data_IF_357804371734
#
_entry.id   IF_357804371734
#
_cell.length_a   1.000
_cell.length_b   1.000
_cell.length_c   1.000
_cell.angle_alpha   90.00
_cell.angle_beta   90.00
_cell.angle_gamma   90.00
#
_symmetry.space_group_name_H-M   'P 1'
#
loop_
_entity.id
_entity.type
_entity.pdbx_description
1 polymer ?
#
# COMPACT_ATOMS: atom_id res chain seq x y z
N UNK A 1 -19.37 -24.22 57.02
CA UNK A 1 -19.17 -25.66 56.60
C UNK A 1 -20.57 -25.87 56.01
N UNK A 2 -21.35 -26.03 54.98
CA UNK A 2 -21.02 -26.24 53.52
C UNK A 2 -21.10 -25.35 52.61
N UNK A 3 -19.65 -25.67 52.05
CA UNK A 3 -19.32 -24.79 50.96
C UNK A 3 -20.42 -25.16 49.43
N UNK A 4 -21.14 -23.99 48.93
CA UNK A 4 -21.60 -24.38 47.69
C UNK A 4 -20.75 -23.38 46.69
N UNK A 5 -19.94 -24.28 45.82
CA UNK A 5 -19.18 -24.04 45.01
C UNK A 5 -19.74 -23.63 43.42
N UNK A 6 -20.19 -22.23 42.39
CA UNK A 6 -20.77 -22.19 41.79
C UNK A 6 -20.24 -22.06 40.77
N UNK A 7 -19.89 -23.54 40.22
CA UNK A 7 -18.91 -23.34 38.65
C UNK A 7 -20.10 -22.22 37.82
N UNK A 8 -19.65 -21.43 37.14
CA UNK A 8 -19.81 -20.11 36.27
C UNK A 8 -19.06 -21.39 34.66
N UNK A 9 -20.37 -22.38 34.09
CA UNK A 9 -20.37 -22.45 32.84
C UNK A 9 -19.62 -21.91 31.85
N UNK A 10 -18.70 -21.85 31.36
CA UNK A 10 -18.37 -20.84 29.76
C UNK A 10 -19.52 -21.11 28.65
N UNK A 11 -20.23 -20.36 28.22
CA UNK A 11 -20.97 -20.85 27.08
C UNK A 11 -20.29 -19.81 25.72
N UNK A 12 -19.90 -20.21 25.35
CA UNK A 12 -19.25 -19.56 23.80
C UNK A 12 -20.99 -19.30 23.09
N UNK A 13 -20.97 -18.24 22.56
CA UNK A 13 -22.17 -18.83 21.43
C UNK A 13 -21.35 -18.76 20.49
N UNK A 14 -21.80 -19.40 19.94
CA UNK A 14 -21.87 -20.23 18.54
C UNK A 14 -21.74 -19.20 17.24
N UNK A 15 -20.34 -19.20 16.48
CA UNK A 15 -20.42 -19.02 15.09
C UNK A 15 -21.93 -18.26 14.47
N UNK A 16 -21.78 -17.11 14.46
CA UNK A 16 -22.60 -15.89 13.78
C UNK A 16 -22.47 -16.22 12.25
N UNK A 17 -23.17 -16.64 11.32
CA UNK A 17 -23.24 -16.53 9.55
C UNK A 17 -23.03 -15.35 9.17
N UNK A 18 -22.57 -15.63 8.48
CA UNK A 18 -22.11 -13.87 7.27
C UNK A 18 -23.59 -13.51 6.77
N UNK A 19 -23.58 -12.23 7.11
CA UNK A 19 -24.49 -11.59 6.56
C UNK A 19 -24.81 -11.48 5.29
N UNK A 20 -25.71 -11.76 5.10
CA UNK A 20 -26.03 -11.99 3.15
C UNK A 20 -27.16 -10.67 3.17
N UNK A 21 -26.64 -9.77 2.18
CA UNK A 21 -27.17 -8.72 1.87
C UNK A 21 -26.66 -8.03 0.65
N UNK A 22 -27.28 -7.50 -0.35
CA UNK A 22 -26.91 -7.35 -1.24
C UNK A 22 -26.40 -5.47 -1.76
N UNK A 23 -25.92 -5.42 -0.50
CA UNK A 23 -24.96 -3.75 -0.76
C UNK A 23 -23.08 -4.32 -1.09
N UNK A 24 -23.19 -5.58 -1.47
CA UNK A 24 -22.13 -5.67 -1.22
C UNK A 24 -20.74 -4.70 -2.25
N UNK A 25 -21.57 -3.56 -3.20
CA UNK A 25 -20.99 -2.84 -4.36
C UNK A 25 -20.64 -1.43 -3.94
N UNK A 26 -20.75 -0.74 -2.53
CA UNK A 26 -20.56 -0.31 -1.36
C UNK A 26 -20.34 0.10 -0.21
N UNK A 27 -19.93 -1.12 0.14
CA UNK A 27 -19.15 -1.39 1.26
C UNK A 27 -17.64 -1.12 1.08
N UNK A 28 -16.95 -0.73 2.02
CA UNK A 28 -15.24 -0.28 1.89
C UNK A 28 -14.52 -1.85 1.97
N UNK A 29 -13.68 -2.16 1.10
CA UNK A 29 -12.94 -3.28 1.50
C UNK A 29 -12.35 -3.86 2.96
N UNK A 30 -11.55 -2.62 3.49
CA UNK A 30 -11.13 -2.81 4.79
C UNK A 30 -12.43 -3.32 5.63
N UNK A 31 -13.20 -2.70 5.85
CA UNK A 31 -14.22 -2.79 6.88
C UNK A 31 -14.67 -4.58 6.51
N UNK A 32 -15.05 -4.69 4.92
CA UNK A 32 -15.73 -6.14 5.22
C UNK A 32 -14.28 -7.12 5.07
N UNK A 33 -13.20 -6.92 5.23
CA UNK A 33 -12.37 -7.80 5.53
C UNK A 33 -12.14 -7.86 6.99
N UNK A 34 -12.00 -7.01 7.59
CA UNK A 34 -12.21 -6.70 9.44
C UNK A 34 -13.63 -7.58 9.34
N UNK A 35 -14.58 -7.77 9.10
CA UNK A 35 -15.86 -8.29 9.37
C UNK A 35 -15.74 -9.79 9.13
N UNK A 36 -15.13 -10.24 7.84
CA UNK A 36 -14.92 -11.58 7.53
C UNK A 36 -13.91 -12.39 8.47
N UNK A 37 -13.01 -11.45 9.39
CA UNK A 37 -11.86 -12.03 10.41
C UNK A 37 -10.76 -12.23 9.49
N UNK A 38 -10.56 -11.93 8.27
CA UNK A 38 -9.13 -11.76 7.31
C UNK A 38 -8.17 -11.17 7.29
N UNK A 39 -8.68 -9.63 8.65
CA UNK A 39 -7.76 -9.14 9.01
C UNK A 39 -8.10 -8.24 10.42
N UNK A 40 -7.00 -7.84 11.48
CA UNK A 40 -7.26 -7.43 12.73
C UNK A 40 -7.13 -5.72 12.38
N UNK A 41 -7.96 -4.37 13.59
CA UNK A 41 -7.78 -3.41 13.61
C UNK A 41 -6.69 -2.78 13.01
N UNK A 42 -5.63 -3.39 13.72
CA UNK A 42 -4.29 -2.98 13.78
C UNK A 42 -3.53 -3.24 12.21
N UNK A 43 -3.93 -4.38 11.50
CA UNK A 43 -3.63 -4.52 9.79
C UNK A 43 -4.31 -3.07 9.50
N UNK A 44 -5.78 -3.33 9.98
CA UNK A 44 -6.24 -2.00 8.74
C UNK A 44 -6.12 -0.81 9.00
N UNK A 45 -5.62 -0.40 10.22
CA UNK A 45 -5.01 1.12 10.51
C UNK A 45 -3.93 1.04 9.54
N UNK A 46 -2.87 0.05 10.07
CA UNK A 46 -1.46 0.25 9.28
C UNK A 46 -1.81 0.37 7.79
N UNK A 47 -2.66 -0.57 6.91
CA UNK A 47 -2.61 -0.47 5.78
C UNK A 47 -3.40 1.48 5.38
N UNK A 48 -4.11 1.57 5.80
CA UNK A 48 -4.93 3.03 5.71
C UNK A 48 -4.01 3.97 5.81
N UNK A 49 -3.13 4.37 6.67
CA UNK A 49 -1.83 4.91 7.16
C UNK A 49 -1.19 4.89 6.48
N UNK A 50 -1.24 4.21 5.60
CA UNK A 50 0.21 3.88 4.37
C UNK A 50 -0.48 4.25 3.29
N UNK A 51 -1.59 3.75 2.71
CA UNK A 51 -2.40 4.59 1.50
C UNK A 51 -2.29 5.93 1.89
N UNK A 52 -2.72 6.19 2.88
CA UNK A 52 -3.01 7.87 3.13
C UNK A 52 -1.24 8.29 2.62
N UNK A 53 -0.77 7.84 3.49
CA UNK A 53 0.65 8.66 3.42
C UNK A 53 1.33 8.54 1.67
N UNK A 54 0.94 7.79 0.96
CA UNK A 54 1.34 7.35 -0.22
C UNK A 54 0.84 8.27 -1.23
N UNK A 55 -0.59 8.43 -1.30
CA UNK A 55 -1.87 9.66 -1.80
C UNK A 55 -1.09 11.05 -1.57
N UNK A 56 -0.87 11.27 -0.13
CA UNK A 56 -0.07 12.42 0.50
C UNK A 56 1.07 12.53 -0.81
N UNK A 57 2.11 11.86 -0.56
CA UNK A 57 3.19 11.73 -1.75
C UNK A 57 2.74 11.75 -3.32
N UNK A 58 2.00 11.44 -3.54
CA UNK A 58 1.25 11.63 -5.20
C UNK A 58 0.90 13.04 -4.87
N UNK A 59 0.28 13.96 -4.03
CA UNK A 59 -0.47 15.14 -4.57
C UNK A 59 0.94 16.20 -4.22
N UNK A 60 1.98 15.75 -3.57
CA UNK A 60 3.36 16.35 -3.23
C UNK A 60 4.08 17.11 -4.45
N UNK A 61 3.79 16.16 -5.36
CA UNK A 61 4.51 16.10 -6.68
C UNK A 61 3.90 16.90 -7.63
N UNK A 62 2.45 17.36 -7.34
CA UNK A 62 1.80 18.21 -8.63
C UNK A 62 2.50 19.96 -8.15
N UNK A 63 2.74 20.19 -9.59
CA UNK A 63 3.48 21.21 -9.41
C UNK A 63 2.39 22.30 -9.24
N UNK A 64 1.17 22.25 -9.40
CA UNK A 64 0.56 23.92 -8.74
C UNK A 64 -1.12 22.68 -8.82
N UNK A 65 -1.20 23.25 -7.42
CA UNK A 65 -2.82 22.41 -6.69
C UNK A 65 -3.68 23.49 -6.44
N UNK A 66 -4.79 23.92 -5.71
CA UNK A 66 -5.74 24.84 -4.87
C UNK A 66 -6.76 24.08 -3.94
N UNK A 67 -6.56 24.32 -2.83
CA UNK A 67 -6.95 23.94 -1.64
C UNK A 67 -8.29 24.89 -1.04
N UNK A 68 -9.26 24.40 -0.28
CA UNK A 68 -9.94 24.92 0.49
C UNK A 68 -9.79 24.58 1.73
N UNK A 69 -10.70 24.72 3.24
CA UNK A 69 -10.94 24.04 4.04
C UNK A 69 -12.46 24.45 4.25
N UNK A 70 -13.19 23.66 4.71
CA UNK A 70 -14.50 23.91 4.98
C UNK A 70 -14.76 22.76 6.07
N UNK A 71 -15.01 23.60 6.97
CA UNK A 71 -15.81 23.18 8.33
C UNK A 71 -17.17 21.74 8.49
N UNK A 72 -16.56 20.59 7.76
CA UNK A 72 -18.39 20.03 7.54
C UNK A 72 -17.73 18.87 8.80
N UNK A 73 -18.94 18.11 9.09
CA UNK A 73 -18.88 17.00 9.86
C UNK A 73 -17.84 16.12 9.80
N UNK A 74 -17.06 15.45 10.19
CA UNK A 74 -16.11 14.12 9.71
C UNK A 74 -17.55 13.04 9.64
N UNK A 75 -17.16 12.52 8.73
CA UNK A 75 -18.03 11.53 7.93
C UNK A 75 -17.75 10.01 9.21
N UNK A 76 -18.53 9.13 9.27
CA UNK A 76 -18.44 7.79 10.36
C UNK A 76 -17.41 7.41 9.90
N UNK A 77 -16.67 7.36 8.50
CA UNK A 77 -15.86 6.47 7.65
C UNK A 77 -13.98 7.27 8.24
N UNK A 78 -14.19 8.40 8.75
CA UNK A 78 -13.20 9.34 9.42
C UNK A 78 -13.28 9.09 10.66
N UNK A 79 -14.07 9.32 11.41
CA UNK A 79 -14.16 8.91 12.57
C UNK A 79 -13.87 7.08 13.04
N UNK A 80 -14.48 6.59 12.23
CA UNK A 80 -13.91 4.79 12.57
C UNK A 80 -12.32 5.11 12.02
N UNK A 81 -11.77 5.60 10.99
CA UNK A 81 -10.46 5.53 10.90
C UNK A 81 -9.55 6.10 11.35
N UNK A 82 -9.80 7.38 12.57
CA UNK A 82 -9.10 7.82 13.40
C UNK A 82 -7.10 7.75 13.22
N UNK A 83 -6.78 7.63 12.20
CA UNK A 83 -5.54 7.53 11.62
C UNK A 83 -4.19 8.35 12.51
N UNK A 84 -4.61 9.47 12.92
CA UNK A 84 -3.67 9.75 13.38
C UNK A 84 -2.14 10.84 12.52
N UNK A 85 -1.83 10.63 12.30
CA UNK A 85 -0.99 10.74 10.62
C UNK A 85 -0.66 12.20 11.42
N UNK A 86 1.27 11.74 12.20
CA UNK A 86 1.91 12.86 12.46
C UNK A 86 2.82 13.79 11.02
N UNK A 87 1.65 14.56 11.12
CA UNK A 87 1.97 15.32 10.03
C UNK A 87 3.17 15.98 9.57
N UNK A 88 3.83 16.39 10.54
CA UNK A 88 5.34 17.34 10.11
C UNK A 88 5.93 15.55 9.50
N UNK A 89 6.10 14.38 9.87
CA UNK A 89 7.00 13.40 9.77
C UNK A 89 6.70 13.24 8.00
N UNK A 90 4.84 13.16 7.82
CA UNK A 90 4.78 12.81 6.19
C UNK A 90 4.63 13.71 5.36
N UNK A 91 4.74 15.19 6.03
CA UNK A 91 5.41 16.25 4.70
C UNK A 91 6.57 16.19 4.49
N UNK A 92 7.59 15.92 5.85
CA UNK A 92 8.83 15.97 5.66
C UNK A 92 9.80 14.67 4.59
N UNK A 93 9.12 13.54 4.50
CA UNK A 93 8.80 12.19 3.86
C UNK A 93 8.62 12.42 2.78
N UNK A 94 7.86 13.20 2.37
CA UNK A 94 6.87 13.95 1.54
C UNK A 94 8.38 14.30 0.31
N UNK A 95 8.27 16.08 0.91
CA UNK A 95 9.41 16.57 0.41
C UNK A 95 10.70 15.78 0.00
N UNK A 96 11.33 14.50 0.91
CA UNK A 96 12.82 14.02 0.78
C UNK A 96 12.08 13.17 -1.10
N UNK A 97 10.62 12.21 -0.55
CA UNK A 97 10.23 11.85 -1.86
C UNK A 97 10.47 12.76 -3.63
N UNK A 98 9.95 13.54 -3.69
CA UNK A 98 9.56 14.55 -4.28
C UNK A 98 11.18 14.92 -4.98
N UNK A 99 12.40 14.92 -3.79
CA UNK A 99 13.60 15.45 -4.53
C UNK A 99 14.20 13.78 -5.32
N UNK A 100 14.02 12.95 -4.59
CA UNK A 100 14.52 11.71 -5.14
C UNK A 100 13.77 11.50 -6.58
N UNK A 101 12.96 11.25 -6.71
CA UNK A 101 11.86 11.26 -7.90
C UNK A 101 12.53 12.58 -8.97
N UNK A 102 12.88 13.12 -8.82
CA UNK A 102 13.47 13.80 -10.16
C UNK A 102 14.82 13.53 -10.31
N UNK A 103 15.59 12.48 -9.70
CA UNK A 103 16.62 11.84 -9.93
C UNK A 103 16.11 10.61 -10.65
N UNK A 104 15.14 9.56 -10.16
CA UNK A 104 14.33 8.89 -10.88
C UNK A 104 13.63 8.63 -11.98
N UNK A 105 13.00 10.01 -12.56
CA UNK A 105 12.33 10.63 -13.53
C UNK A 105 13.53 10.91 -14.94
N UNK A 106 14.90 10.92 -14.31
CA UNK A 106 16.27 11.22 -15.43
C UNK A 106 16.77 10.02 -16.11
N UNK A 107 16.32 8.79 -15.32
CA UNK A 107 17.12 7.63 -15.40
C UNK A 107 16.12 6.52 -15.99
N UNK A 108 14.97 6.76 -15.80
CA UNK A 108 13.81 5.83 -15.61
C UNK A 108 13.49 6.13 -17.18
N UNK A 109 13.03 8.00 -17.47
CA UNK A 109 12.35 8.58 -18.63
C UNK A 109 11.44 8.68 -18.95
N UNK A 110 10.84 7.86 -19.77
CA UNK A 110 9.35 7.72 -19.77
C UNK A 110 8.82 6.53 -19.59
N UNK A 111 7.95 6.68 -18.84
CA UNK A 111 6.72 5.47 -18.06
C UNK A 111 6.31 4.74 -19.32
N UNK A 112 5.89 4.94 -20.63
CA UNK A 112 5.85 4.68 -21.80
C UNK A 112 6.44 3.68 -22.56
N UNK A 113 7.74 3.70 -22.20
CA UNK A 113 9.11 3.23 -22.38
C UNK A 113 8.85 1.71 -21.76
N UNK A 114 9.47 0.83 -22.91
CA UNK A 114 9.49 -0.83 -22.66
C UNK A 114 10.71 -1.06 -22.24
N UNK A 115 10.77 -2.06 -21.48
CA UNK A 115 12.27 -2.13 -20.82
C UNK A 115 12.00 -3.60 -21.05
N UNK A 116 13.46 -3.82 -21.37
CA UNK A 116 14.34 -5.64 -21.99
C UNK A 116 15.39 -5.73 -20.71
N UNK A 117 15.37 -7.15 -20.68
CA UNK A 117 16.36 -7.57 -19.96
C UNK A 117 17.45 -7.87 -20.56
N UNK A 118 19.08 -7.52 -20.02
CA UNK A 118 20.23 -7.75 -20.37
C UNK A 118 20.51 -9.27 -19.68
N UNK A 119 20.33 -10.35 -20.09
CA UNK A 119 20.51 -11.79 -20.29
C UNK A 119 22.05 -11.88 -19.73
N UNK A 120 22.99 -10.95 -20.25
CA UNK A 120 24.33 -11.05 -20.12
C UNK A 120 24.47 -10.54 -18.83
N UNK A 121 24.24 -9.35 -18.67
CA UNK A 121 24.18 -8.92 -17.24
C UNK A 121 23.70 -9.37 -15.95
N UNK A 122 22.51 -9.86 -16.48
CA UNK A 122 21.88 -10.58 -15.10
C UNK A 122 22.61 -12.09 -14.77
N UNK A 123 23.20 -12.72 -15.55
CA UNK A 123 23.89 -13.81 -14.92
C UNK A 123 25.48 -13.64 -14.47
N UNK A 124 25.32 -12.19 -13.57
CA UNK A 124 26.27 -11.59 -12.49
C UNK A 124 25.29 -11.20 -11.64
N UNK A 125 24.43 -11.09 -11.60
CA UNK A 125 23.21 -11.32 -10.50
C UNK A 125 23.14 -12.42 -9.91
N UNK A 126 23.50 -12.84 -8.37
CA UNK A 126 22.90 -13.85 -7.81
C UNK A 126 21.57 -13.59 -7.52
N UNK A 127 20.64 -14.39 -8.47
CA UNK A 127 19.12 -13.90 -8.54
C UNK A 127 18.44 -14.91 -7.34
N UNK A 128 19.31 -16.05 -6.77
CA UNK A 128 18.76 -16.67 -5.31
C UNK A 128 18.51 -15.76 -4.50
N UNK A 129 19.40 -14.21 -4.35
CA UNK A 129 20.21 -13.62 -3.16
C UNK A 129 18.40 -12.15 -3.46
N UNK A 130 18.13 -12.22 -4.32
CA UNK A 130 17.25 -11.05 -4.52
C UNK A 130 16.02 -10.59 -3.37
N UNK A 131 16.06 -9.64 -2.97
CA UNK A 131 14.88 -9.53 -1.96
C UNK A 131 13.59 -9.41 -3.06
N UNK A 132 12.43 -9.81 -2.31
CA UNK A 132 11.27 -10.62 -3.22
C UNK A 132 10.63 -9.42 -3.84
N UNK A 133 10.95 -7.79 -3.49
CA UNK A 133 10.61 -6.83 -4.44
C UNK A 133 11.14 -6.72 -5.37
N UNK A 134 12.09 -6.64 -5.84
CA UNK A 134 12.94 -7.00 -6.55
C UNK A 134 13.19 -7.83 -7.23
N UNK A 135 12.76 -9.44 -7.19
CA UNK A 135 12.39 -10.37 -7.78
C UNK A 135 10.91 -10.16 -8.66
N UNK A 136 9.96 -9.52 -7.73
CA UNK A 136 8.98 -9.33 -8.02
C UNK A 136 8.41 -8.13 -9.73
N UNK A 137 9.48 -6.99 -9.35
CA UNK A 137 9.61 -6.09 -10.67
C UNK A 137 10.05 -6.65 -11.60
N UNK A 138 11.98 -7.20 -11.13
CA UNK A 138 12.48 -8.31 -12.23
C UNK A 138 11.70 -8.93 -13.28
N UNK A 139 11.02 -9.95 -12.35
CA UNK A 139 10.03 -11.23 -12.79
C UNK A 139 8.96 -10.12 -14.03
N UNK A 140 8.49 -9.35 -14.15
CA UNK A 140 7.26 -8.05 -14.51
C UNK A 140 8.03 -7.42 -16.01
N UNK A 141 9.59 -7.45 -16.12
CA UNK A 141 10.10 -7.03 -17.05
C UNK A 141 10.50 -8.03 -18.23
N UNK A 142 9.20 -8.17 -18.95
CA UNK A 142 9.10 -9.17 -20.51
C UNK A 142 9.41 -8.84 -21.62
N UNK A 143 10.39 -7.46 -21.83
CA UNK A 143 10.56 -6.92 -22.99
C UNK A 143 8.89 -6.55 -23.86
N UNK A 144 7.87 -6.70 -23.30
CA UNK A 144 6.36 -6.06 -24.06
C UNK A 144 5.93 -5.01 -23.07
N UNK A 145 6.10 -5.17 -21.74
CA UNK A 145 5.31 -4.04 -20.68
C UNK A 145 6.27 -2.99 -20.68
N UNK A 146 4.93 -1.90 -20.46
CA UNK A 146 5.67 -0.42 -20.26
C UNK A 146 6.16 -0.31 -18.94
N UNK A 147 7.09 0.41 -18.72
CA UNK A 147 7.13 0.95 -17.07
C UNK A 147 6.38 1.24 -16.29
N UNK A 148 4.72 1.83 -17.16
CA UNK A 148 3.36 1.77 -16.30
C UNK A 148 3.29 0.30 -15.72
N UNK A 149 2.51 -0.50 -17.01
CA UNK A 149 2.45 -1.61 -16.84
C UNK A 149 3.25 -2.32 -15.59
N UNK A 150 4.70 -2.48 -15.80
CA UNK A 150 5.27 -3.07 -14.87
C UNK A 150 4.52 -2.72 -13.00
N UNK A 151 5.25 -1.03 -12.91
CA UNK A 151 4.39 -0.19 -11.43
C UNK A 151 3.41 -0.87 -11.16
N UNK A 152 2.49 -0.78 -12.31
CA UNK A 152 1.37 -1.31 -11.71
C UNK A 152 0.80 -2.96 -11.49
N UNK A 153 1.51 -4.06 -12.05
CA UNK A 153 1.71 -5.00 -11.88
C UNK A 153 2.29 -5.78 -10.62
N UNK A 154 2.81 -4.22 -10.03
CA UNK A 154 3.98 -4.54 -8.98
C UNK A 154 3.12 -5.09 -7.25
N UNK A 155 2.23 -4.30 -7.15
CA UNK A 155 1.30 -4.14 -6.24
C UNK A 155 2.30 -3.03 -4.96
N UNK A 156 3.25 -2.34 -5.52
CA UNK A 156 4.17 -1.53 -4.96
C UNK A 156 3.64 0.03 -5.21
N UNK A 157 3.96 0.92 -4.61
CA UNK A 157 3.70 2.01 -4.63
C UNK A 157 4.67 2.58 -5.66
N UNK A 158 4.38 3.74 -6.69
CA UNK A 158 5.27 3.93 -8.25
C UNK A 158 6.43 4.72 -7.21
N UNK A 159 6.46 5.32 -6.11
CA UNK A 159 8.31 5.27 -5.82
C UNK A 159 8.85 3.90 -5.40
N UNK A 160 8.31 3.29 -5.20
CA UNK A 160 9.55 2.15 -4.64
C UNK A 160 9.20 1.15 -5.93
N UNK A 161 8.38 1.21 -6.28
CA UNK A 161 8.74 0.63 -7.80
C UNK A 161 10.18 1.13 -8.99
N UNK A 162 10.03 2.45 -9.36
CA UNK A 162 10.54 2.89 -9.89
C UNK A 162 11.96 3.02 -8.99
N UNK A 163 12.30 2.90 -7.46
CA UNK A 163 13.64 2.88 -7.17
C UNK A 163 14.42 1.49 -7.31
N UNK A 164 13.35 0.28 -7.41
CA UNK A 164 13.93 -0.93 -8.16
C UNK A 164 14.30 -0.90 -8.80
N UNK A 165 13.28 -0.29 -10.10
CA UNK A 165 14.15 0.20 -11.28
C UNK A 165 15.36 0.52 -11.96
N UNK A 166 15.44 1.87 -10.94
CA UNK A 166 16.49 1.98 -11.18
C UNK A 166 17.35 1.60 -10.73
N UNK A 167 17.69 0.95 -9.50
CA UNK A 167 18.25 0.35 -8.88
C UNK A 167 19.44 -0.81 -10.23
N UNK A 168 18.24 -1.47 -10.86
CA UNK A 168 18.81 -2.42 -12.46
C UNK A 168 19.26 -1.70 -13.07
N UNK A 169 19.19 -0.58 -13.48
CA UNK A 169 19.35 0.51 -14.38
C UNK A 169 21.05 0.98 -14.53
N UNK A 170 21.23 0.89 -13.06
CA UNK A 170 22.50 1.64 -13.18
C UNK A 170 23.81 0.43 -12.26
N UNK A 171 23.26 -0.95 -12.64
CA UNK A 171 24.12 -2.28 -12.33
C UNK A 171 24.66 -2.60 -13.36
#
# INVERSE_FOLDING_TARGET
MPSSTATRTSTVPSSAAPPTDVDARRRLLGATLLAFGKITESHLRTALTRQSSELLYEVLRWPKGRFNFRAEPASDVVESAQLGLPVASVVMEGFRRVDEWRVLERTIGSFDAVLVRDDLALRSIDMGTLPPKEKVILDAVDGERTVRAIVAASHMSSFDACRVLFQFLEA
#
